data_IF_158777708900
#
_entry.id   IF_158777708900
#
_cell.length_a   1.000
_cell.length_b   1.000
_cell.length_c   1.000
_cell.angle_alpha   90.00
_cell.angle_beta   90.00
_cell.angle_gamma   90.00
#
_symmetry.space_group_name_H-M   'P 1'
#
loop_
_entity.id
_entity.type
_entity.pdbx_description
1 polymer ?
#
# COMPACT_ATOMS: atom_id res chain seq x y z
N UNK A 1 7.24 -35.69 3.43
CA UNK A 1 6.26 -36.18 2.41
C UNK A 1 5.62 -35.16 2.34
N UNK A 2 4.32 -35.28 3.49
CA UNK A 2 3.36 -34.47 3.59
C UNK A 2 3.24 -32.97 3.67
N UNK A 3 3.83 -32.03 4.22
CA UNK A 3 4.31 -30.99 4.10
C UNK A 3 4.22 -30.05 2.78
N UNK A 4 5.07 -30.76 1.96
CA UNK A 4 4.86 -30.25 0.24
C UNK A 4 4.11 -30.16 0.05
N UNK A 5 3.42 -31.35 0.22
CA UNK A 5 1.65 -31.35 -0.49
C UNK A 5 0.83 -30.62 -0.40
N UNK A 6 0.53 -29.99 1.07
CA UNK A 6 -0.19 -29.40 1.91
C UNK A 6 0.46 -27.99 1.35
N UNK A 7 1.27 -27.69 1.36
CA UNK A 7 2.02 -26.32 0.23
C UNK A 7 1.39 -25.99 -0.98
N UNK A 8 1.74 -27.26 -1.57
CA UNK A 8 0.65 -27.40 -3.12
C UNK A 8 -0.33 -27.39 -3.25
N UNK A 9 -0.88 -27.87 -2.43
CA UNK A 9 -2.44 -27.76 -2.14
C UNK A 9 -3.25 -26.30 -1.67
N UNK A 10 -2.57 -25.72 -0.80
CA UNK A 10 -3.09 -24.13 -0.65
C UNK A 10 -2.66 -23.39 -1.29
N UNK A 11 -1.36 -23.59 -2.61
CA UNK A 11 -1.51 -22.96 -3.35
C UNK A 11 -2.13 -22.84 -4.42
N UNK A 12 -2.96 -24.34 -4.69
CA UNK A 12 -3.83 -24.70 -5.33
C UNK A 12 -5.23 -23.77 -5.39
N UNK A 13 -5.56 -23.90 -4.14
CA UNK A 13 -6.72 -23.09 -3.44
C UNK A 13 -6.50 -21.96 -3.57
N UNK A 14 -5.24 -21.21 -3.76
CA UNK A 14 -5.57 -19.34 -3.38
C UNK A 14 -5.57 -18.93 -5.27
N UNK A 15 -4.89 -20.01 -6.01
CA UNK A 15 -5.33 -19.90 -7.49
C UNK A 15 -6.72 -20.07 -8.03
N UNK A 16 -7.49 -20.99 -7.27
CA UNK A 16 -8.95 -21.10 -7.45
C UNK A 16 -9.67 -19.92 -7.03
N UNK A 17 -8.89 -19.33 -6.05
CA UNK A 17 -10.04 -18.43 -5.75
C UNK A 17 -10.08 -16.98 -6.09
N UNK A 18 -8.87 -16.48 -6.97
CA UNK A 18 -8.21 -15.99 -7.76
C UNK A 18 -9.09 -16.06 -9.06
N UNK A 19 -8.85 -16.92 -9.80
CA UNK A 19 -9.65 -16.98 -10.41
C UNK A 19 -11.13 -16.84 -10.45
N UNK A 20 -11.31 -17.60 -9.81
CA UNK A 20 -12.91 -17.67 -9.50
C UNK A 20 -13.81 -16.02 -9.13
N UNK A 21 -12.72 -15.11 -8.38
CA UNK A 21 -13.08 -13.96 -8.15
C UNK A 21 -13.01 -12.52 -9.20
N UNK A 22 -12.20 -12.93 -10.03
CA UNK A 22 -11.54 -12.05 -11.40
C UNK A 22 -13.34 -12.95 -12.34
N UNK A 23 -13.63 -13.68 -12.48
CA UNK A 23 -14.83 -14.12 -13.32
C UNK A 23 -16.24 -13.59 -12.88
N UNK A 24 -16.16 -13.48 -11.28
CA UNK A 24 -17.12 -13.13 -10.79
C UNK A 24 -16.95 -11.37 -10.85
N UNK A 25 -16.42 -10.70 -10.63
CA UNK A 25 -16.42 -9.86 -10.97
C UNK A 25 -16.68 -8.90 -12.05
N UNK A 26 -16.41 -10.03 -13.01
CA UNK A 26 -16.70 -9.51 -14.66
C UNK A 26 -16.69 -8.00 -14.73
N UNK A 27 -17.31 -7.36 -15.61
CA UNK A 27 -17.01 -6.05 -15.88
C UNK A 27 -16.14 -5.14 -14.97
N UNK A 28 -16.54 -5.24 -13.46
CA UNK A 28 -16.28 -4.55 -12.47
C UNK A 28 -14.77 -4.34 -11.87
N UNK A 29 -14.05 -5.70 -12.57
CA UNK A 29 -12.56 -6.14 -13.15
C UNK A 29 -11.60 -5.03 -13.76
N UNK A 30 -12.96 -4.18 -14.73
CA UNK A 30 -11.88 -3.22 -15.55
C UNK A 30 -12.09 -1.97 -14.75
N UNK A 31 -12.93 -1.79 -13.81
CA UNK A 31 -12.83 -0.60 -12.60
C UNK A 31 -11.10 -0.70 -11.85
N UNK A 32 -10.86 -2.02 -11.25
CA UNK A 32 -9.68 -1.95 -10.79
C UNK A 32 -8.59 -1.69 -11.65
N UNK A 33 -8.44 -2.27 -13.32
CA UNK A 33 -7.68 -2.11 -14.21
C UNK A 33 -7.49 -0.40 -14.64
N UNK A 34 -8.93 -0.21 -14.54
CA UNK A 34 -8.61 1.54 -14.91
C UNK A 34 -7.61 2.87 -13.44
N UNK A 35 -7.84 2.32 -12.20
CA UNK A 35 -7.31 2.86 -11.18
C UNK A 35 -5.97 2.83 -11.24
N UNK A 36 -5.53 1.31 -11.26
CA UNK A 36 -4.14 0.94 -11.84
C UNK A 36 -3.32 1.71 -12.45
N UNK A 37 -4.04 2.01 -14.17
CA UNK A 37 -3.62 2.94 -15.02
C UNK A 37 -3.24 4.11 -14.66
N UNK A 38 -4.27 4.68 -13.94
CA UNK A 38 -4.18 6.30 -13.28
C UNK A 38 -3.10 6.11 -12.45
N UNK A 39 -2.60 5.13 -11.35
CA UNK A 39 -1.52 4.87 -10.29
C UNK A 39 -0.16 5.39 -11.44
N UNK A 40 -0.07 4.39 -12.94
CA UNK A 40 1.25 4.03 -13.18
C UNK A 40 1.58 5.44 -14.00
N UNK A 41 0.46 5.80 -14.70
CA UNK A 41 0.51 7.48 -15.44
C UNK A 41 0.72 8.65 -14.56
N UNK A 42 0.35 8.22 -13.06
CA UNK A 42 0.85 9.21 -12.20
C UNK A 42 2.58 9.05 -12.01
N UNK A 43 2.40 7.94 -11.59
CA UNK A 43 4.30 7.42 -11.36
C UNK A 43 4.93 8.43 -12.64
N UNK A 44 4.40 7.97 -13.31
CA UNK A 44 5.38 8.36 -14.90
C UNK A 44 5.53 9.83 -14.93
N UNK A 45 4.50 10.59 -14.44
CA UNK A 45 4.52 12.16 -14.52
C UNK A 45 5.42 12.69 -13.42
N UNK A 46 5.04 11.88 -12.10
CA UNK A 46 6.01 12.68 -10.81
C UNK A 46 7.77 13.20 -10.79
N UNK A 47 7.72 13.89 -10.83
CA UNK A 47 9.14 14.92 -10.64
C UNK A 47 9.72 14.55 -9.98
N UNK A 48 10.28 13.71 -9.50
CA UNK A 48 11.01 12.79 -8.54
C UNK A 48 12.32 13.69 -8.24
N UNK A 49 12.64 14.36 -8.97
CA UNK A 49 14.03 15.41 -9.14
C UNK A 49 14.01 16.87 -8.82
N UNK A 50 12.50 17.65 -8.34
CA UNK A 50 12.20 18.44 -7.88
C UNK A 50 12.25 18.20 -6.44
N UNK A 51 13.18 19.17 -5.68
CA UNK A 51 13.14 19.60 -4.21
C UNK A 51 11.88 19.55 -3.63
N UNK A 52 11.93 18.74 -2.62
CA UNK A 52 10.29 19.10 -2.09
C UNK A 52 9.40 18.21 -2.43
N UNK A 53 9.22 17.48 -3.34
CA UNK A 53 8.89 16.55 -4.14
C UNK A 53 8.73 15.18 -3.92
N UNK A 54 10.16 14.90 -3.36
CA UNK A 54 10.45 13.52 -3.39
C UNK A 54 9.52 13.10 -2.66
N UNK A 55 9.47 12.98 -1.38
CA UNK A 55 8.55 12.44 -0.29
C UNK A 55 6.98 12.27 -0.86
N UNK A 56 6.27 13.12 -1.22
CA UNK A 56 4.89 13.12 -1.99
C UNK A 56 4.92 12.03 -3.01
N UNK A 57 6.22 12.04 -3.83
CA UNK A 57 6.44 10.94 -4.70
C UNK A 57 6.62 9.83 -4.43
N UNK A 58 7.08 9.62 -3.49
CA UNK A 58 8.01 8.30 -2.81
C UNK A 58 6.58 7.72 -1.78
N UNK A 59 5.64 8.62 -1.30
CA UNK A 59 4.11 8.22 -0.93
C UNK A 59 3.24 7.77 -1.70
N UNK A 60 3.74 7.93 -2.94
CA UNK A 60 2.66 7.70 -3.94
C UNK A 60 3.04 6.52 -4.80
N UNK A 61 4.17 5.76 -4.39
CA UNK A 61 4.53 4.76 -4.91
C UNK A 61 4.54 3.80 -4.21
N UNK A 62 4.29 4.12 -2.69
CA UNK A 62 3.88 3.42 -1.35
C UNK A 62 2.14 2.70 -1.89
N UNK A 63 1.81 3.94 -2.30
CA UNK A 63 0.16 3.76 -1.97
C UNK A 63 -0.23 2.92 -3.63
N UNK A 64 0.23 2.70 -4.37
CA UNK A 64 0.43 2.13 -5.56
C UNK A 64 0.66 0.56 -5.28
N UNK A 65 1.71 0.41 -4.57
CA UNK A 65 1.95 -0.65 -4.07
C UNK A 65 1.01 -1.35 -2.85
N UNK A 66 0.77 -0.59 -1.93
CA UNK A 66 -0.41 -0.69 -1.05
C UNK A 66 -1.97 -1.17 -1.73
N UNK A 67 -2.22 -0.62 -2.74
CA UNK A 67 -3.45 -0.82 -3.50
C UNK A 67 -3.35 -2.18 -4.30
N UNK A 68 -2.17 -2.66 -4.90
CA UNK A 68 -1.71 -3.60 -5.56
C UNK A 68 -2.20 -4.40 -4.61
N UNK A 69 -1.21 -4.57 -3.46
CA UNK A 69 -1.50 -5.62 -2.23
C UNK A 69 -2.86 -6.07 -1.26
N UNK A 70 -3.55 -4.66 -1.62
CA UNK A 70 -4.88 -5.01 -0.98
C UNK A 70 -5.93 -6.00 -1.97
N UNK A 71 -5.73 -5.05 -3.47
CA UNK A 71 -6.51 -5.71 -4.31
C UNK A 71 -5.79 -7.42 -5.01
N UNK A 72 -4.77 -7.76 -4.86
CA UNK A 72 -4.65 -8.98 -4.61
C UNK A 72 -4.91 -9.90 -3.43
N UNK A 73 -5.26 -9.33 -2.60
CA UNK A 73 -5.10 -9.81 -0.90
C UNK A 73 -7.34 -10.19 -1.35
N UNK A 74 -7.86 -9.08 -1.86
CA UNK A 74 -9.25 -9.02 -1.84
C UNK A 74 -9.76 -10.64 -3.35
N UNK A 75 -8.48 -10.44 -3.87
CA UNK A 75 -9.51 -10.89 -5.08
C UNK A 75 -9.07 -13.02 -4.46
N UNK A 76 -8.19 -12.92 -3.83
CA UNK A 76 -8.12 -14.35 -2.80
C UNK A 76 -8.83 -14.40 -1.57
N UNK A 77 -9.50 -13.58 -1.31
CA UNK A 77 -10.54 -13.83 -0.32
C UNK A 77 -9.89 -13.60 1.10
N UNK A 78 -9.05 -12.81 1.19
CA UNK A 78 -8.25 -12.31 2.49
C UNK A 78 -8.49 -10.82 2.58
N UNK A 79 -9.59 -10.75 3.31
CA UNK A 79 -10.31 -9.64 3.33
C UNK A 79 -9.97 -8.71 4.80
N UNK A 80 -9.73 -9.36 5.89
CA UNK A 80 -8.57 -8.54 6.68
C UNK A 80 -7.31 -8.18 5.85
N UNK A 81 -6.37 -8.70 5.06
CA UNK A 81 -5.66 -8.19 4.46
C UNK A 81 -5.58 -7.17 3.68
N UNK A 82 -6.72 -7.37 2.88
CA UNK A 82 -7.40 -6.47 2.13
C UNK A 82 -7.30 -5.23 2.56
N UNK A 83 -8.26 -5.03 3.55
CA UNK A 83 -8.70 -3.89 4.20
C UNK A 83 -7.46 -3.52 5.04
N UNK A 84 -6.49 -3.80 5.30
CA UNK A 84 -5.13 -3.67 6.36
C UNK A 84 -4.66 -2.96 4.92
N UNK A 85 -4.70 -3.14 3.69
CA UNK A 85 -3.66 -2.77 3.02
C UNK A 85 -4.26 -1.52 2.03
N UNK A 86 -5.38 -1.60 1.67
CA UNK A 86 -6.44 -0.38 1.25
C UNK A 86 -6.21 0.52 2.13
N UNK A 87 -6.60 0.54 3.74
CA UNK A 87 -6.53 1.57 4.25
C UNK A 87 -4.97 2.53 4.19
N UNK A 88 -4.02 1.51 4.34
CA UNK A 88 -2.46 2.00 4.42
C UNK A 88 -2.30 2.93 3.01
N UNK A 89 -2.96 2.24 1.73
CA UNK A 89 -2.96 3.33 0.85
C UNK A 89 -4.00 4.08 0.74
N UNK A 90 -4.43 4.56 1.48
CA UNK A 90 -5.71 5.58 1.15
C UNK A 90 -4.83 6.80 2.25
N UNK A 91 -4.37 6.33 3.59
CA UNK A 91 -3.27 7.24 4.69
C UNK A 91 -2.21 7.25 3.82
N UNK A 92 -1.70 7.02 3.32
CA UNK A 92 -0.17 7.22 2.50
C UNK A 92 -0.77 8.22 1.44
N UNK A 93 -1.74 8.16 0.93
CA UNK A 93 -2.25 9.03 -0.33
C UNK A 93 -2.57 10.54 0.10
N UNK A 94 -3.57 10.56 1.24
CA UNK A 94 -3.85 11.97 2.05
C UNK A 94 -2.76 12.33 2.76
N UNK A 95 -1.87 11.71 2.85
CA UNK A 95 -0.36 12.03 3.39
C UNK A 95 0.45 12.77 2.02
N UNK A 96 0.44 12.30 1.06
CA UNK A 96 1.24 12.50 -0.36
C UNK A 96 0.68 14.34 -1.48
N UNK A 97 -1.03 14.01 -0.71
CA UNK A 97 -1.33 15.42 -1.05
C UNK A 97 -1.52 16.08 0.18
N UNK A 98 -1.28 16.34 0.82
CA UNK A 98 -1.41 17.36 1.84
C UNK A 98 0.30 18.03 2.13
N UNK A 99 1.71 16.81 1.57
CA UNK A 99 2.47 17.29 1.53
C UNK A 99 2.63 18.57 0.32
N UNK A 100 2.03 17.10 -0.86
CA UNK A 100 1.80 18.91 -2.13
C UNK A 100 1.69 19.65 -2.33
N UNK A 101 0.12 19.93 -1.09
CA UNK A 101 -0.39 21.51 -1.02
C UNK A 101 0.46 22.35 0.23
N UNK A 102 1.32 21.64 1.00
CA UNK A 102 2.12 22.42 1.79
C UNK A 102 3.61 21.71 1.68
N UNK A 103 4.30 22.49 1.25
CA UNK A 103 5.51 21.82 1.53
C UNK A 103 6.60 22.10 2.26
N UNK A 104 6.24 23.21 2.74
CA UNK A 104 6.70 23.74 4.18
C UNK A 104 6.86 22.39 5.42
N UNK A 105 5.86 21.73 5.02
CA UNK A 105 5.66 20.36 6.20
C UNK A 105 6.46 18.73 6.13
N UNK A 106 7.06 19.08 4.90
CA UNK A 106 7.81 18.04 4.31
C UNK A 106 8.75 17.35 5.76
N UNK A 107 9.86 18.77 6.12
CA UNK A 107 11.16 18.19 7.12
C UNK A 107 10.10 17.66 8.57
N UNK A 108 9.04 18.55 8.92
CA UNK A 108 7.96 18.03 9.75
C UNK A 108 8.17 17.01 10.14
N UNK A 109 7.43 16.03 9.21
CA UNK A 109 6.69 15.21 8.83
C UNK A 109 7.89 14.06 8.57
N UNK A 110 9.33 14.23 7.79
CA UNK A 110 10.41 13.54 7.85
C UNK A 110 11.34 13.40 9.46
N UNK A 111 11.58 14.45 10.09
CA UNK A 111 11.75 14.36 11.52
C UNK A 111 10.44 13.70 12.50
N UNK A 112 9.68 13.34 12.00
CA UNK A 112 8.82 12.68 12.96
C UNK A 112 9.13 11.32 12.75
N UNK A 113 8.96 11.15 11.49
CA UNK A 113 9.37 9.27 11.05
C UNK A 113 10.89 8.90 11.61
N UNK A 114 11.59 9.68 11.63
CA UNK A 114 12.86 9.63 12.34
C UNK A 114 12.83 9.78 14.19
N UNK A 115 12.26 10.55 14.59
CA UNK A 115 12.19 10.26 16.23
C UNK A 115 11.10 9.03 16.43
N UNK A 116 10.64 8.48 15.78
CA UNK A 116 9.65 6.91 16.19
C UNK A 116 10.61 5.84 15.32
N UNK A 117 11.59 6.02 14.58
CA UNK A 117 12.96 5.29 14.42
C UNK A 117 13.88 5.42 15.61
N UNK A 118 13.60 5.99 16.38
CA UNK A 118 14.31 6.01 17.41
C UNK A 118 14.14 5.58 18.69
N UNK A 119 15.45 4.57 19.31
CA UNK A 119 15.23 3.48 20.48
C UNK A 119 14.73 3.92 21.15
N UNK A 120 15.25 5.63 21.45
CA UNK A 120 14.97 6.12 23.05
C UNK A 120 13.57 6.20 23.63
N UNK A 121 12.59 6.73 21.92
CA UNK A 121 11.39 6.91 22.09
C UNK A 121 10.77 5.36 22.34
N UNK A 122 10.90 4.77 21.72
CA UNK A 122 10.57 3.55 22.54
C UNK A 122 10.71 3.13 24.12
N UNK A 123 11.75 3.41 25.21
CA UNK A 123 12.11 3.52 25.81
C UNK A 123 11.09 4.66 26.72
N UNK A 124 10.88 5.61 25.99
CA UNK A 124 9.64 6.19 26.93
C UNK A 124 8.30 6.08 26.75
N UNK A 125 8.22 5.47 25.87
CA UNK A 125 6.60 4.63 25.71
C UNK A 125 6.42 3.54 26.60
N UNK A 126 7.76 3.06 27.07
CA UNK A 126 7.39 1.62 27.49
C UNK A 126 7.69 1.93 29.51
N UNK A 127 7.62 3.28 29.44
CA UNK A 127 8.19 3.65 31.06
C UNK A 127 6.61 4.84 31.41
N UNK A 128 5.38 4.81 30.55
CA UNK A 128 4.42 5.45 30.78
C UNK A 128 3.52 4.13 30.85
N UNK A 129 4.04 2.86 31.37
CA UNK A 129 2.55 1.90 32.37
C UNK A 129 2.98 2.43 33.99
#
# INVERSE_FOLDING_TARGET
MDTVRNITHFIGIEEEHLLSSIANLGDDFFLIHNLDEIYQIGSELSPINKKGLKMPAFLYLITHSEFYLGMVSFLRLHTSKSFTSLRSALDCTFTAYYLLKYPDKVDIYLSKIKEEKNPEWNKIFLNIK
#
